data_IF_034874093020
#
_entry.id   IF_034874093020
#
_cell.length_a   1.000
_cell.length_b   1.000
_cell.length_c   1.000
_cell.angle_alpha   90.00
_cell.angle_beta   90.00
_cell.angle_gamma   90.00
#
_symmetry.space_group_name_H-M   'P 1'
#
loop_
_entity.id
_entity.type
_entity.pdbx_description
1 polymer ?
#
# COMPACT_ATOMS: atom_id res chain seq x y z
N UNK A 1 26.22 -6.74 14.66
CA UNK A 1 25.42 -8.04 14.28
C UNK A 1 24.52 -7.31 13.69
N UNK A 2 24.77 -7.54 12.25
CA UNK A 2 23.73 -7.87 11.16
C UNK A 2 23.17 -9.11 11.35
N UNK A 3 21.72 -8.91 12.13
CA UNK A 3 20.66 -10.22 11.96
C UNK A 3 19.94 -10.01 10.24
N UNK A 4 20.20 -11.23 9.55
CA UNK A 4 19.77 -10.90 8.45
C UNK A 4 18.18 -11.39 9.03
N UNK A 5 16.87 -10.71 8.02
CA UNK A 5 16.01 -11.38 7.98
C UNK A 5 15.93 -13.01 7.29
N UNK A 6 15.03 -13.72 8.49
CA UNK A 6 15.05 -15.13 8.01
C UNK A 6 14.02 -14.90 7.04
N UNK A 7 13.47 -16.18 5.98
CA UNK A 7 12.65 -16.04 4.89
C UNK A 7 10.85 -16.14 5.63
N UNK A 8 10.75 -16.90 6.95
CA UNK A 8 9.23 -16.38 7.80
C UNK A 8 9.06 -14.62 7.60
N UNK A 9 9.83 -13.75 8.21
CA UNK A 9 9.70 -12.51 8.52
C UNK A 9 9.77 -11.93 6.73
N UNK A 10 10.14 -12.16 5.89
CA UNK A 10 10.13 -11.79 4.36
C UNK A 10 9.13 -12.18 3.88
N UNK A 11 8.57 -13.70 4.44
CA UNK A 11 7.27 -13.84 3.72
C UNK A 11 5.81 -12.83 4.00
N UNK A 12 6.39 -13.04 5.90
CA UNK A 12 5.31 -12.00 6.08
C UNK A 12 5.18 -10.47 6.01
N UNK A 13 6.28 -9.80 5.33
CA UNK A 13 6.71 -8.86 5.46
C UNK A 13 5.89 -8.88 3.29
N UNK A 14 5.97 -9.83 2.83
CA UNK A 14 5.56 -9.65 1.21
C UNK A 14 3.97 -9.43 1.48
N UNK A 15 3.19 -10.32 2.13
CA UNK A 15 2.32 -10.57 2.48
C UNK A 15 1.51 -8.96 2.87
N UNK A 16 2.25 -8.42 3.79
CA UNK A 16 1.91 -7.33 4.03
C UNK A 16 2.22 -5.74 3.31
N UNK A 17 3.09 -5.99 2.63
CA UNK A 17 3.55 -5.27 1.06
C UNK A 17 1.87 -5.14 0.17
N UNK A 18 1.98 -6.31 -0.24
CA UNK A 18 0.66 -7.12 -0.27
C UNK A 18 -0.83 -6.35 -0.56
N UNK A 19 -0.79 -6.95 0.99
CA UNK A 19 -2.08 -6.33 1.72
C UNK A 19 -2.34 -4.83 1.69
N UNK A 20 -0.97 -4.16 1.69
CA UNK A 20 -1.01 -2.66 1.47
C UNK A 20 -1.76 -2.56 0.08
N UNK A 21 -1.27 -2.89 -0.85
CA UNK A 21 -1.19 -2.18 -2.21
C UNK A 21 -2.66 -3.00 -2.47
N UNK A 22 -3.15 -3.64 -1.97
CA UNK A 22 -4.46 -4.37 -2.02
C UNK A 22 -5.33 -3.40 -1.56
N UNK A 23 -5.26 -3.14 -0.30
CA UNK A 23 -5.72 -1.94 0.03
C UNK A 23 -6.09 -0.50 -0.05
N UNK A 24 -4.88 -0.42 -0.86
CA UNK A 24 -4.95 1.28 -1.87
C UNK A 24 -5.76 0.95 -3.21
N UNK A 25 -6.04 -0.31 -3.89
CA UNK A 25 -6.44 -0.55 -4.89
C UNK A 25 -8.40 -0.69 -4.40
N UNK A 26 -8.14 -1.66 -3.34
CA UNK A 26 -9.84 -0.86 -2.71
C UNK A 26 -10.18 0.39 -2.53
N UNK A 27 -9.21 1.31 -2.44
CA UNK A 27 -10.03 2.68 -1.45
C UNK A 27 -10.29 3.66 -2.91
N UNK A 28 -9.35 3.33 -4.27
CA UNK A 28 -9.70 3.70 -5.15
C UNK A 28 -11.01 2.93 -5.99
N UNK A 29 -11.34 2.19 -5.58
CA UNK A 29 -12.64 1.48 -6.49
C UNK A 29 -13.60 2.06 -5.99
N UNK A 30 -13.07 2.21 -4.27
CA UNK A 30 -14.51 2.70 -3.97
C UNK A 30 -14.40 4.88 -3.99
N UNK A 31 -13.18 5.42 -4.83
CA UNK A 31 -13.70 6.75 -4.97
C UNK A 31 -14.51 6.71 -6.45
N UNK A 32 -14.06 5.55 -7.41
CA UNK A 32 -14.58 5.59 -8.54
C UNK A 32 -16.15 5.47 -8.45
N UNK A 33 -16.32 5.21 -7.44
CA UNK A 33 -18.24 4.49 -6.73
C UNK A 33 -18.92 5.86 -6.71
N UNK A 34 -18.32 7.02 -6.42
CA UNK A 34 -18.96 7.96 -5.75
C UNK A 34 -18.58 9.50 -6.34
N UNK A 35 -19.67 9.00 -6.89
CA UNK A 35 -19.42 10.85 -8.25
C UNK A 35 -19.32 12.38 -7.93
N UNK A 36 -18.72 13.34 -8.79
CA UNK A 36 -18.18 14.28 -8.37
C UNK A 36 -19.37 15.12 -7.98
N UNK A 37 -20.42 15.11 -8.47
CA UNK A 37 -21.75 16.20 -8.53
C UNK A 37 -22.29 16.05 -7.05
N UNK A 38 -21.09 15.57 -6.18
CA UNK A 38 -22.31 15.94 -5.07
C UNK A 38 -21.56 16.87 -3.93
N UNK A 39 -22.49 16.82 -3.07
CA UNK A 39 -21.65 17.92 -1.91
C UNK A 39 -20.63 17.45 -1.15
N UNK A 40 -19.66 17.75 -0.40
CA UNK A 40 -18.93 16.66 0.20
C UNK A 40 -19.50 15.79 1.42
N UNK A 41 -20.10 16.60 2.12
CA UNK A 41 -21.14 15.58 2.75
C UNK A 41 -21.78 14.32 2.80
N UNK A 42 -22.31 14.42 1.47
CA UNK A 42 -22.78 13.76 0.83
C UNK A 42 -22.36 12.65 0.17
N UNK A 43 -20.85 12.73 -0.44
CA UNK A 43 -19.84 11.88 -0.73
C UNK A 43 -19.15 11.17 0.29
N UNK A 44 -19.15 11.86 1.98
CA UNK A 44 -18.38 11.35 2.89
C UNK A 44 -19.81 9.97 3.69
N UNK A 45 -20.94 10.74 3.39
CA UNK A 45 -22.29 9.56 4.18
C UNK A 45 -21.91 8.20 2.70
N UNK A 46 -22.00 8.43 1.68
CA UNK A 46 -21.89 7.61 0.66
C UNK A 46 -20.60 6.42 0.90
N UNK A 47 -19.73 6.98 0.88
CA UNK A 47 -18.33 6.14 0.69
C UNK A 47 -18.24 5.46 2.38
N UNK A 48 -18.64 5.89 3.19
CA UNK A 48 -19.07 4.84 4.86
C UNK A 48 -20.35 3.81 4.75
N UNK A 49 -21.26 4.04 3.28
CA UNK A 49 -21.45 2.48 2.84
C UNK A 49 -21.03 1.64 1.41
N UNK A 50 -20.11 2.34 1.41
CA UNK A 50 -19.37 1.78 0.20
C UNK A 50 -18.85 0.10 0.56
N UNK A 51 -18.89 -0.75 -0.29
CA UNK A 51 -18.29 -2.02 0.52
C UNK A 51 -17.03 -2.12 0.47
N UNK A 52 -15.99 -1.62 -1.04
CA UNK A 52 -15.23 -1.23 -0.74
C UNK A 52 -14.07 -0.64 0.12
N UNK A 53 -15.03 0.56 0.56
CA UNK A 53 -14.25 0.88 1.49
C UNK A 53 -14.43 0.46 2.90
N UNK A 54 -15.27 -0.05 2.89
CA UNK A 54 -15.51 -0.90 4.17
C UNK A 54 -14.43 -1.94 4.38
N UNK A 55 -14.24 -2.53 3.66
CA UNK A 55 -12.77 -3.63 3.12
C UNK A 55 -11.75 -2.84 2.91
N UNK A 56 -11.52 -2.17 2.99
CA UNK A 56 -10.23 -1.26 2.63
C UNK A 56 -10.00 -1.09 4.11
N UNK A 57 -10.73 -0.50 4.79
CA UNK A 57 -10.91 -0.17 6.60
C UNK A 57 -10.37 -1.21 7.22
N UNK A 58 -11.45 -2.31 7.39
CA UNK A 58 -11.04 -4.02 7.90
C UNK A 58 -9.71 -4.24 7.56
N UNK A 59 -9.42 -4.25 6.12
CA UNK A 59 -8.31 -4.85 5.72
C UNK A 59 -6.49 -3.47 6.21
N UNK A 60 -7.05 -2.31 6.36
CA UNK A 60 -5.94 -1.94 7.11
C UNK A 60 -5.95 -1.87 8.54
N UNK A 61 -7.11 -2.19 9.04
CA UNK A 61 -6.89 -2.24 10.59
C UNK A 61 -5.93 -3.77 11.08
N UNK A 62 -6.18 -4.55 9.93
CA UNK A 62 -5.93 -6.36 10.15
C UNK A 62 -4.48 -5.22 10.03
N UNK A 63 -3.67 -5.29 9.02
CA UNK A 63 -2.64 -4.90 8.27
C UNK A 63 -2.18 -3.99 9.55
N UNK A 64 -2.49 -2.98 10.50
CA UNK A 64 -1.87 -1.90 11.33
C UNK A 64 -1.79 -2.72 12.59
N UNK A 65 -2.40 -3.97 12.87
CA UNK A 65 -1.91 -5.03 13.67
C UNK A 65 -0.74 -6.08 13.62
N UNK A 66 -1.06 -6.32 12.34
CA UNK A 66 0.22 -7.04 11.51
C UNK A 66 1.39 -6.71 11.59
N UNK A 67 1.72 -5.10 11.39
CA UNK A 67 2.76 -4.34 11.08
C UNK A 67 3.50 -4.21 12.96
N UNK A 68 2.31 -3.36 13.53
CA UNK A 68 2.69 -3.42 14.83
C UNK A 68 3.67 -4.71 15.54
N UNK A 69 2.89 -6.10 15.14
CA UNK A 69 3.81 -7.06 15.44
C UNK A 69 4.85 -7.60 15.45
N UNK A 70 4.79 -7.79 13.50
CA UNK A 70 5.96 -7.48 12.59
C UNK A 70 7.39 -6.60 13.69
N UNK A 71 7.10 -5.39 13.78
CA UNK A 71 7.79 -5.11 14.50
C UNK A 71 8.39 -4.90 15.82
N UNK A 72 7.50 -6.15 16.71
CA UNK A 72 7.88 -6.61 17.99
C UNK A 72 9.41 -7.71 18.01
N UNK A 73 9.65 -8.09 16.57
CA UNK A 73 11.08 -9.38 16.40
C UNK A 73 11.16 -8.41 14.81
N UNK A 74 11.32 -7.84 14.15
CA UNK A 74 11.63 -7.05 13.09
C UNK A 74 12.03 -5.51 13.11
N UNK A 75 13.56 -5.14 12.94
CA UNK A 75 14.08 -3.68 13.06
C UNK A 75 13.44 -2.87 11.93
N UNK A 76 12.64 -1.84 12.49
CA UNK A 76 12.10 -1.03 11.59
C UNK A 76 12.90 -0.94 10.44
N UNK A 77 13.72 -0.55 10.46
CA UNK A 77 14.90 0.02 8.86
C UNK A 77 14.79 -1.15 8.04
N UNK A 78 14.77 -2.63 8.43
CA UNK A 78 14.87 -3.53 7.58
C UNK A 78 13.24 -3.91 7.18
N UNK A 79 12.17 -3.78 7.70
CA UNK A 79 11.18 -4.03 7.20
C UNK A 79 10.42 -2.72 6.28
N UNK A 80 10.76 -1.45 6.56
CA UNK A 80 10.46 -0.03 5.90
C UNK A 80 10.66 -0.60 4.24
N UNK A 81 11.91 -1.24 3.33
CA UNK A 81 11.65 -1.11 2.19
C UNK A 81 10.62 -2.39 1.54
N UNK A 82 10.16 -2.98 2.37
CA UNK A 82 8.87 -3.36 1.73
C UNK A 82 7.80 -2.96 1.58
N UNK A 83 7.11 -1.57 2.68
CA UNK A 83 6.49 -0.39 2.41
C UNK A 83 6.84 0.26 1.23
N UNK A 84 8.08 0.53 0.88
CA UNK A 84 8.61 1.46 -0.29
C UNK A 84 8.04 0.43 -1.24
N UNK A 85 8.43 -0.87 -1.59
CA UNK A 85 7.73 -2.14 -2.59
C UNK A 85 6.74 -1.62 -2.72
N UNK A 86 5.09 -1.91 -2.42
CA UNK A 86 4.18 -1.79 -2.03
C UNK A 86 4.02 -0.34 -2.64
N UNK A 87 4.70 1.19 -2.20
CA UNK A 87 4.27 2.15 -2.37
C UNK A 87 4.41 2.20 -3.71
N UNK A 88 5.52 1.50 -4.31
CA UNK A 88 6.21 1.18 -6.40
C UNK A 88 4.86 0.76 -6.81
N UNK A 89 4.70 -0.79 -6.32
CA UNK A 89 3.59 -1.55 -7.15
C UNK A 89 2.22 -0.89 -6.63
N UNK A 90 1.88 -0.08 -5.78
CA UNK A 90 0.79 0.01 -5.86
C UNK A 90 -0.11 0.92 -7.22
N UNK A 91 0.74 2.28 -7.80
CA UNK A 91 0.72 2.94 -8.99
C UNK A 91 0.69 1.61 -10.06
N UNK A 92 1.28 1.12 -10.12
CA UNK A 92 1.93 0.00 -11.37
C UNK A 92 0.34 -0.73 -11.39
N UNK A 93 -0.23 -1.83 -10.31
CA UNK A 93 -1.51 -2.35 -10.26
C UNK A 93 -2.54 -1.53 -10.77
N UNK A 94 -2.92 -0.21 -10.17
CA UNK A 94 -3.50 0.60 -10.04
C UNK A 94 -4.03 0.90 -11.62
N UNK A 95 -3.15 1.28 -12.30
CA UNK A 95 -3.21 1.39 -13.66
C UNK A 95 -3.23 -0.04 -14.74
N UNK A 96 -3.64 -1.39 -14.27
CA UNK A 96 -3.43 -2.40 -14.82
C UNK A 96 -5.02 -2.11 -14.89
N UNK A 97 -5.46 -2.54 -13.23
CA UNK A 97 -6.78 -2.71 -12.94
C UNK A 97 -7.69 -1.61 -12.82
N UNK A 98 -7.32 -0.31 -13.26
CA UNK A 98 -8.12 0.81 -13.66
C UNK A 98 -8.34 0.97 -14.62
N UNK A 99 -7.30 0.83 -15.62
CA UNK A 99 -6.79 1.30 -16.96
C UNK A 99 -6.37 2.52 -17.11
N UNK A 100 -5.82 3.46 -15.85
CA UNK A 100 -5.27 4.89 -15.86
C UNK A 100 -3.99 4.75 -16.76
N UNK A 101 -3.67 5.80 -17.40
CA UNK A 101 -2.52 6.40 -17.79
C UNK A 101 -1.49 6.83 -16.97
N UNK A 102 -0.59 6.14 -16.99
CA UNK A 102 0.78 6.25 -15.64
C UNK A 102 1.89 7.09 -16.95
N UNK A 103 2.01 7.89 -15.85
CA UNK A 103 3.01 9.16 -16.41
C UNK A 103 4.41 8.56 -16.75
N UNK A 104 4.87 9.10 -17.32
CA UNK A 104 6.58 8.38 -17.28
C UNK A 104 7.24 9.11 -16.11
N UNK A 105 6.87 10.34 -15.54
CA UNK A 105 7.45 10.93 -14.78
C UNK A 105 7.15 10.33 -13.51
N UNK A 106 6.14 9.56 -13.03
CA UNK A 106 5.81 8.44 -11.79
C UNK A 106 6.53 7.65 -11.92
N UNK A 107 6.60 6.95 -13.17
CA UNK A 107 8.14 5.72 -12.82
C UNK A 107 8.94 6.51 -13.31
N UNK A 108 9.49 7.34 -13.74
CA UNK A 108 11.40 7.85 -13.14
C UNK A 108 11.27 8.16 -11.59
N UNK A 109 10.34 9.32 -10.82
CA UNK A 109 10.43 8.85 -9.49
C UNK A 109 9.99 7.58 -8.79
N UNK A 110 9.57 6.93 -9.11
CA UNK A 110 9.33 5.13 -8.56
C UNK A 110 10.84 4.90 -8.67
N UNK A 111 11.49 4.53 -9.99
CA UNK A 111 13.10 4.34 -9.94
C UNK A 111 13.94 4.91 -9.34
N UNK A 112 13.92 6.07 -9.29
CA UNK A 112 14.90 6.80 -8.12
C UNK A 112 14.70 6.61 -6.58
N UNK A 113 12.95 6.44 -6.40
CA UNK A 113 12.58 6.16 -5.12
C UNK A 113 13.47 4.47 -4.77
N UNK A 114 13.13 3.59 -5.86
CA UNK A 114 13.72 2.65 -5.77
C UNK A 114 15.33 2.73 -5.50
N UNK A 115 15.83 3.35 -5.97
CA UNK A 115 17.57 3.21 -6.05
C UNK A 115 17.91 3.74 -5.13
N UNK A 116 17.28 4.97 -4.09
CA UNK A 116 17.36 5.37 -2.75
C UNK A 116 17.10 4.66 -1.86
N UNK A 117 15.90 3.35 -1.59
CA UNK A 117 15.82 2.37 -1.48
C UNK A 117 17.39 1.17 -0.95
N UNK A 118 17.98 0.93 -2.47
CA UNK A 118 18.79 0.11 -2.10
C UNK A 118 20.31 0.24 -1.17
N UNK A 119 20.47 1.94 -1.36
CA UNK A 119 21.62 2.82 -0.73
C UNK A 119 20.92 2.68 1.07
N UNK A 120 19.17 2.33 0.94
CA UNK A 120 19.16 2.30 2.64
C UNK A 120 19.23 0.68 3.44
N UNK A 121 19.48 -0.31 2.26
CA UNK A 121 19.26 -1.78 2.61
C UNK A 121 20.46 -1.98 3.01
N UNK A 122 21.55 -1.96 1.30
CA UNK A 122 22.77 -1.79 1.48
C UNK A 122 23.79 -1.61 2.70
#
# INVERSE_FOLDING_TARGET
MTERLNVGQIALLVVYATGMTAGQLLFKAAALRVDDGHPLSKRALLLLQDAPFIGAIALYSALSVLWVWLLTFTPLSRAYPFVAIAFALTPVLGALVFAEPLSARLLVGIAVIACGLVLVVG
#
